data_IF_719880232068
#
_entry.id   IF_719880232068
#
_cell.length_a   1.000
_cell.length_b   1.000
_cell.length_c   1.000
_cell.angle_alpha   90.00
_cell.angle_beta   90.00
_cell.angle_gamma   90.00
#
_symmetry.space_group_name_H-M   'P 1'
#
loop_
_entity.id
_entity.type
_entity.pdbx_description
1 polymer ?
#
# COMPACT_ATOMS: atom_id res chain seq x y z
N UNK A 1 15.81 4.80 16.79
CA UNK A 1 16.49 4.18 16.04
C UNK A 1 16.73 4.10 14.91
N UNK A 2 16.90 4.98 14.13
CA UNK A 2 17.14 4.63 12.44
C UNK A 2 18.55 3.87 11.57
N UNK A 3 18.06 3.03 11.02
CA UNK A 3 19.50 1.97 10.65
C UNK A 3 19.11 2.40 8.99
N UNK A 4 20.71 2.62 8.27
CA UNK A 4 20.50 2.71 6.58
C UNK A 4 21.62 1.67 6.21
N UNK A 5 21.00 0.82 5.04
CA UNK A 5 21.81 -0.07 4.67
C UNK A 5 21.69 0.12 3.10
N UNK A 6 22.74 0.50 2.32
CA UNK A 6 22.79 0.55 0.55
C UNK A 6 22.89 -0.82 0.09
N UNK A 7 22.28 -1.78 -0.55
CA UNK A 7 22.89 -2.68 -1.48
C UNK A 7 23.03 -2.43 -2.53
N UNK A 8 23.90 -2.99 -3.41
CA UNK A 8 23.61 -3.24 -4.67
C UNK A 8 22.77 -3.95 -5.63
N UNK A 9 21.67 -4.55 -4.99
CA UNK A 9 20.82 -5.25 -5.48
C UNK A 9 19.43 -5.23 -4.67
N UNK A 10 18.51 -5.26 -5.55
CA UNK A 10 16.83 -5.62 -5.09
C UNK A 10 16.74 -6.94 -5.12
N UNK A 11 17.45 -7.74 -4.13
CA UNK A 11 17.31 -9.14 -4.61
C UNK A 11 16.18 -9.67 -3.11
N UNK A 12 16.07 -11.06 -2.83
CA UNK A 12 14.93 -10.89 -1.58
C UNK A 12 16.19 -11.72 -0.75
N UNK A 13 17.35 -11.45 -1.00
CA UNK A 13 18.50 -12.14 -0.11
C UNK A 13 19.33 -10.74 0.30
N UNK A 14 19.49 -9.80 -0.23
CA UNK A 14 19.74 -8.59 0.14
C UNK A 14 18.88 -8.04 1.06
N UNK A 15 17.76 -8.30 1.13
CA UNK A 15 16.13 -7.59 1.66
C UNK A 15 16.43 -8.15 3.12
N UNK A 16 16.66 -9.73 3.24
CA UNK A 16 17.01 -10.19 4.28
C UNK A 16 17.77 -10.42 5.35
N UNK A 17 18.91 -9.89 4.78
CA UNK A 17 20.31 -9.32 4.90
C UNK A 17 19.98 -7.78 6.16
N UNK A 18 18.97 -7.12 5.39
CA UNK A 18 18.70 -5.59 5.91
C UNK A 18 17.47 -5.61 7.33
N UNK A 19 16.52 -6.14 6.86
CA UNK A 19 15.63 -6.62 7.69
C UNK A 19 15.96 -7.86 9.46
N UNK A 20 17.10 -8.78 8.97
CA UNK A 20 16.97 -9.64 9.51
C UNK A 20 15.73 -10.71 9.35
N UNK A 21 16.02 -12.00 9.07
CA UNK A 21 14.87 -12.68 8.46
C UNK A 21 14.09 -13.76 10.06
N UNK A 22 14.61 -13.55 11.13
CA UNK A 22 14.30 -13.27 12.55
C UNK A 22 13.27 -12.20 12.71
N UNK A 23 13.25 -11.04 12.40
CA UNK A 23 13.01 -9.70 12.81
C UNK A 23 10.94 -9.83 12.81
N UNK A 24 10.46 -10.17 14.62
CA UNK A 24 9.33 -10.01 14.80
C UNK A 24 8.59 -8.83 14.51
N UNK A 25 9.01 -7.39 14.25
CA UNK A 25 8.20 -6.61 13.97
C UNK A 25 7.50 -6.00 13.25
N UNK A 26 7.14 -4.66 12.38
CA UNK A 26 6.10 -4.82 11.23
C UNK A 26 7.47 -4.14 10.09
N UNK A 27 7.16 -4.37 9.40
CA UNK A 27 8.35 -3.70 8.15
C UNK A 27 7.05 -2.56 7.15
N UNK A 28 7.26 -1.55 7.16
CA UNK A 28 6.88 -0.65 6.20
C UNK A 28 7.66 -0.81 4.78
N UNK A 29 7.07 -1.42 3.52
CA UNK A 29 8.33 -1.14 2.28
C UNK A 29 7.12 -0.46 1.13
N UNK A 30 8.14 -0.24 -0.15
CA UNK A 30 7.18 -0.62 -1.17
C UNK A 30 6.92 -1.85 -1.64
N UNK A 31 6.34 -2.10 -3.07
CA UNK A 31 5.72 -3.45 -3.55
C UNK A 31 6.77 -4.16 -4.23
N UNK A 32 8.16 -3.88 -3.85
CA UNK A 32 9.41 -4.41 -4.40
C UNK A 32 8.85 -6.34 -3.86
N UNK A 33 9.43 -7.02 -5.38
CA UNK A 33 8.70 -8.34 -4.86
C UNK A 33 10.01 -9.06 -3.55
N UNK A 34 11.03 -8.65 -3.64
CA UNK A 34 12.23 -8.62 -2.46
C UNK A 34 11.65 -8.96 -0.99
N UNK A 35 10.40 -8.46 -0.78
CA UNK A 35 10.02 -8.42 0.60
C UNK A 35 8.50 -9.67 0.52
N UNK A 36 8.84 -9.91 -0.35
CA UNK A 36 7.58 -11.09 -0.92
C UNK A 36 7.66 -12.45 0.62
N UNK A 37 8.85 -12.42 0.72
CA UNK A 37 8.82 -13.51 2.36
C UNK A 37 8.82 -13.23 3.50
N UNK A 38 8.18 -11.92 3.66
CA UNK A 38 7.32 -11.08 5.47
C UNK A 38 6.25 -11.57 5.26
N UNK A 39 5.77 -11.98 5.99
CA UNK A 39 4.34 -12.71 6.35
C UNK A 39 3.72 -10.94 6.28
N UNK A 40 2.27 -11.69 5.94
CA UNK A 40 1.26 -10.43 5.37
C UNK A 40 0.60 -10.04 6.51
N UNK A 41 0.51 -10.45 7.68
CA UNK A 41 0.65 -9.51 8.99
C UNK A 41 1.11 -8.39 9.49
N UNK A 42 2.65 -8.95 9.25
CA UNK A 42 3.81 -8.52 9.53
C UNK A 42 4.53 -7.38 8.80
N UNK A 43 3.48 -7.18 7.13
CA UNK A 43 4.12 -6.29 5.56
C UNK A 43 3.24 -5.58 5.99
N UNK A 44 3.53 -3.88 5.86
CA UNK A 44 2.61 -2.62 5.76
C UNK A 44 3.16 -2.41 4.06
N UNK A 45 2.27 -2.45 3.15
CA UNK A 45 2.67 -2.29 1.93
C UNK A 45 2.55 -0.23 1.86
N UNK A 46 3.29 0.55 1.70
CA UNK A 46 3.25 1.41 1.49
C UNK A 46 2.50 2.48 0.67
N UNK A 47 1.64 3.25 1.13
CA UNK A 47 0.16 3.46 0.37
C UNK A 47 0.81 4.07 -0.61
N UNK A 48 1.95 5.06 -0.52
CA UNK A 48 2.32 6.22 -1.20
C UNK A 48 2.58 5.70 -2.74
N UNK A 49 3.31 4.43 -2.71
CA UNK A 49 3.24 3.63 -3.53
C UNK A 49 2.18 2.69 -4.65
N UNK A 50 1.18 2.31 -3.82
CA UNK A 50 0.22 2.10 -4.38
C UNK A 50 -0.60 3.35 -5.33
N UNK A 51 -0.52 4.15 -4.18
CA UNK A 51 -1.44 5.62 -5.06
C UNK A 51 -0.52 5.81 -6.44
N UNK A 52 0.76 5.99 -6.35
CA UNK A 52 1.60 6.19 -7.81
C UNK A 52 1.21 5.17 -8.73
N UNK A 53 1.25 3.95 -8.34
CA UNK A 53 0.69 2.65 -9.35
C UNK A 53 -0.30 2.76 -9.69
N UNK A 54 -1.65 3.12 -9.09
CA UNK A 54 -3.24 3.56 -9.21
C UNK A 54 -3.21 4.56 -10.23
N UNK A 55 -2.05 5.78 -10.22
CA UNK A 55 -2.62 6.91 -10.86
C UNK A 55 -2.12 7.00 -12.04
N UNK A 56 -1.17 5.65 -12.43
CA UNK A 56 -0.79 5.21 -13.92
C UNK A 56 -1.48 4.49 -14.11
N UNK A 57 -2.73 3.78 -13.59
CA UNK A 57 -3.94 3.03 -14.52
C UNK A 57 -4.73 4.28 -14.66
N UNK A 58 -5.26 5.05 -14.13
CA UNK A 58 -6.18 6.27 -14.51
C UNK A 58 -5.52 6.91 -14.73
N UNK A 59 -4.63 7.13 -15.51
CA UNK A 59 -3.75 8.20 -16.80
C UNK A 59 -3.24 7.15 -17.91
N UNK A 60 -3.98 6.32 -17.67
CA UNK A 60 -3.74 4.80 -19.08
C UNK A 60 -4.67 6.03 -20.62
N UNK A 61 -3.60 5.64 -21.12
CA UNK A 61 -4.04 6.73 -22.48
C UNK A 61 -4.79 6.07 -23.93
N UNK A 62 -5.11 4.37 -22.88
CA UNK A 62 -5.70 4.10 -23.57
C UNK A 62 -7.34 4.31 -23.39
N UNK A 63 -7.41 4.51 -22.58
CA UNK A 63 -8.86 5.52 -22.13
C UNK A 63 -9.85 4.13 -21.42
N UNK A 64 -10.67 4.52 -21.34
CA UNK A 64 -12.30 3.32 -21.53
C UNK A 64 -12.19 2.92 -19.76
N UNK A 65 -12.67 2.11 -19.39
CA UNK A 65 -13.23 1.05 -18.33
C UNK A 65 -11.99 0.85 -17.55
N UNK A 66 -10.47 0.55 -18.01
CA UNK A 66 -9.36 0.75 -17.47
C UNK A 66 -9.07 1.77 -16.58
N UNK A 67 -8.98 2.96 -17.38
CA UNK A 67 -8.48 4.28 -16.36
C UNK A 67 -10.11 4.54 -15.73
N UNK A 68 -10.98 4.72 -15.98
CA UNK A 68 -12.56 4.89 -15.01
C UNK A 68 -12.56 4.49 -13.70
N UNK A 69 -11.81 2.61 -13.79
CA UNK A 69 -11.61 1.87 -12.50
C UNK A 69 -10.07 2.83 -11.70
N UNK A 70 -8.97 3.07 -12.71
CA UNK A 70 -7.80 3.63 -12.22
C UNK A 70 -8.30 4.88 -11.20
N UNK A 71 -9.21 6.06 -11.82
CA UNK A 71 -9.81 7.04 -11.23
C UNK A 71 -10.57 6.53 -10.01
N UNK A 72 -11.14 5.66 -10.18
CA UNK A 72 -12.02 5.45 -9.00
C UNK A 72 -11.38 5.13 -7.69
N UNK A 73 -10.41 4.09 -7.87
CA UNK A 73 -8.97 3.84 -7.10
C UNK A 73 -8.35 4.78 -6.71
N UNK A 74 -7.78 5.58 -7.15
CA UNK A 74 -7.37 6.60 -6.81
C UNK A 74 -8.02 7.39 -5.68
N UNK A 75 -9.39 7.58 -6.10
CA UNK A 75 -10.31 8.49 -5.45
C UNK A 75 -10.40 7.94 -4.15
N UNK A 76 -10.32 6.46 -3.93
CA UNK A 76 -10.55 5.75 -2.42
C UNK A 76 -9.07 6.30 -1.91
N UNK A 77 -8.01 6.16 -2.55
CA UNK A 77 -7.14 6.28 -1.85
C UNK A 77 -6.53 7.87 -1.26
N UNK A 78 -7.17 8.86 -2.30
CA UNK A 78 -6.78 10.10 -1.32
C UNK A 78 -7.76 9.70 0.13
N UNK A 79 -9.31 9.29 -0.10
CA UNK A 79 -10.09 9.32 0.73
C UNK A 79 -9.83 8.67 2.15
N UNK A 80 -8.54 7.47 2.21
CA UNK A 80 -7.75 6.41 3.06
C UNK A 80 -7.03 8.05 3.61
N UNK A 81 -5.78 8.25 2.56
CA UNK A 81 -5.03 9.30 3.61
C UNK A 81 -5.40 10.69 3.96
N UNK A 82 -6.45 10.97 3.54
CA UNK A 82 -7.59 12.35 3.82
C UNK A 82 -7.63 11.33 5.47
N UNK A 83 -8.53 10.76 5.81
CA UNK A 83 -9.26 9.86 7.01
C UNK A 83 -7.85 9.87 7.41
N UNK A 84 -7.01 9.53 7.44
CA UNK A 84 -5.61 9.24 8.37
C UNK A 84 -5.37 10.48 9.04
N UNK A 85 -4.88 11.43 7.86
CA UNK A 85 -4.57 12.92 8.25
C UNK A 85 -5.63 13.86 9.47
N UNK A 86 -7.04 13.31 9.46
CA UNK A 86 -7.88 14.09 10.13
C UNK A 86 -7.88 13.35 11.13
N UNK A 87 -7.76 11.86 11.42
CA UNK A 87 -7.15 10.84 12.80
C UNK A 87 -5.92 11.62 13.54
N UNK A 88 -4.99 11.36 12.61
CA UNK A 88 -3.37 12.12 13.64
C UNK A 88 -3.85 14.02 13.75
N UNK A 89 -4.78 14.61 13.57
CA UNK A 89 -5.05 15.63 14.03
C UNK A 89 -5.76 16.19 14.97
N UNK A 90 -6.40 14.59 15.25
CA UNK A 90 -7.80 14.73 16.27
C UNK A 90 -8.71 15.29 15.88
N UNK A 91 -8.98 15.50 14.80
CA UNK A 91 -10.54 16.13 13.97
C UNK A 91 -11.26 14.67 13.86
N UNK A 92 -10.32 13.24 14.34
CA UNK A 92 -11.57 11.93 13.92
C UNK A 92 -11.65 11.30 15.25
N UNK A 93 -12.44 11.00 15.81
CA UNK A 93 -12.03 10.05 17.09
C UNK A 93 -11.68 8.44 16.61
N UNK A 94 -11.40 7.86 17.13
CA UNK A 94 -10.62 6.32 16.61
C UNK A 94 -12.00 5.26 16.35
N UNK A 95 -12.79 5.36 17.18
CA UNK A 95 -14.09 3.87 16.54
C UNK A 95 -14.68 4.90 15.38
N UNK A 96 -14.75 6.34 15.26
CA UNK A 96 -15.23 6.90 13.22
C UNK A 96 -14.42 6.10 12.48
N UNK A 97 -12.43 6.22 12.80
CA UNK A 97 -11.57 6.63 11.95
C UNK A 97 -11.99 5.09 11.50
N UNK A 98 -11.90 3.63 12.54
CA UNK A 98 -11.68 2.59 12.15
C UNK A 98 -13.00 2.48 11.11
N UNK A 99 -14.28 2.72 11.50
CA UNK A 99 -15.49 2.67 10.88
C UNK A 99 -15.39 2.99 9.07
N UNK A 100 -14.77 4.30 8.94
CA UNK A 100 -14.41 5.27 7.73
C UNK A 100 -13.47 4.33 7.00
N UNK A 101 -12.05 3.38 7.52
CA UNK A 101 -11.37 2.67 6.96
C UNK A 101 -11.90 1.32 6.46
N UNK A 102 -12.39 0.59 7.24
CA UNK A 102 -13.14 -0.56 6.66
C UNK A 102 -14.23 -0.35 5.66
N UNK A 103 -15.17 0.75 5.75
CA UNK A 103 -15.80 1.26 4.25
C UNK A 103 -15.03 1.35 3.45
N UNK A 104 -14.06 2.35 3.32
CA UNK A 104 -12.87 2.76 2.18
C UNK A 104 -12.49 0.89 1.92
N UNK A 105 -11.87 0.02 2.84
CA UNK A 105 -11.31 -1.14 2.56
C UNK A 105 -12.04 -2.06 1.79
N UNK A 106 -13.59 -2.28 1.84
CA UNK A 106 -14.53 -2.60 1.15
C UNK A 106 -14.88 -2.23 -0.30
N UNK A 107 -14.66 -0.78 -0.36
CA UNK A 107 -15.04 -0.50 -1.29
C UNK A 107 -13.71 -0.25 -2.04
N UNK A 108 -12.09 -0.14 -2.23
CA UNK A 108 -11.13 -0.33 -2.40
C UNK A 108 -11.42 -2.11 -2.96
N UNK A 109 -11.23 -3.23 -2.23
CA UNK A 109 -11.16 -4.49 -2.84
C UNK A 109 -12.07 -4.49 -4.13
N UNK A 110 -13.67 -4.37 -3.99
CA UNK A 110 -14.82 -4.15 -5.00
C UNK A 110 -14.01 -3.82 -6.08
N UNK A 111 -13.79 -2.37 -6.39
CA UNK A 111 -12.94 -1.72 -7.31
C UNK A 111 -11.66 -2.30 -7.97
N UNK A 112 -11.07 -3.23 -7.29
CA UNK A 112 -10.08 -3.75 -7.37
C UNK A 112 -10.32 -5.26 -8.30
N UNK A 113 -11.19 -5.73 -7.52
CA UNK A 113 -12.69 -7.05 -8.25
C UNK A 113 -12.50 -6.56 -9.67
N UNK A 114 -13.51 -5.21 -9.56
CA UNK A 114 -13.60 -5.00 -11.32
C UNK A 114 -12.23 -5.06 -11.88
N UNK A 115 -10.94 -4.60 -11.29
CA UNK A 115 -10.18 -4.40 -11.68
C UNK A 115 -9.31 -5.57 -12.38
N UNK A 116 -9.76 -6.42 -12.30
CA UNK A 116 -8.77 -7.82 -12.34
C UNK A 116 -9.54 -8.44 -13.81
N UNK A 117 -10.77 -7.79 -14.73
CA UNK A 117 -11.26 -8.19 -15.57
C UNK A 117 -11.07 -7.12 -17.26
N UNK A 118 -10.21 -5.81 -16.40
CA UNK A 118 -9.63 -5.18 -17.25
C UNK A 118 -8.71 -5.79 -18.37
N UNK A 119 -8.84 -5.54 -19.88
CA UNK A 119 -8.55 -5.89 -20.61
C UNK A 119 -6.69 -6.11 -21.00
N UNK A 120 -6.16 -4.87 -20.21
CA UNK A 120 -5.10 -4.50 -20.15
C UNK A 120 -4.36 -5.35 -19.09
N UNK A 121 -3.45 -6.04 -19.63
CA UNK A 121 -2.96 -7.37 -18.64
C UNK A 121 -2.14 -7.11 -17.74
N UNK A 122 -1.34 -5.66 -18.04
CA UNK A 122 -0.45 -5.29 -16.81
C UNK A 122 -1.18 -4.64 -15.28
N UNK A 123 -2.53 -3.85 -15.96
CA UNK A 123 -2.90 -3.43 -14.62
C UNK A 123 -3.93 -4.40 -14.03
N UNK A 124 -4.48 -5.31 -14.72
CA UNK A 124 -5.02 -6.57 -14.93
C UNK A 124 -4.67 -7.43 -13.32
N UNK A 125 -2.81 -7.57 -13.57
CA UNK A 125 -1.83 -8.23 -12.93
C UNK A 125 -2.03 -6.95 -11.66
N UNK A 126 -1.23 -5.81 -11.94
CA UNK A 126 -1.55 -5.02 -10.49
C UNK A 126 -2.96 -4.92 -9.51
N UNK A 127 -3.99 -5.33 -9.93
CA UNK A 127 -5.12 -5.39 -9.34
C UNK A 127 -5.10 -7.35 -8.90
N UNK A 128 -5.13 -8.01 -9.54
CA UNK A 128 -4.53 -9.22 -8.89
C UNK A 128 -4.15 -9.11 -7.44
N UNK A 129 -2.72 -8.99 -7.99
CA UNK A 129 -1.28 -8.53 -7.12
C UNK A 129 -1.99 -8.22 -5.22
N UNK A 130 -2.62 -6.27 -5.75
CA UNK A 130 -3.11 -5.84 -4.72
C UNK A 130 -4.12 -6.66 -3.82
N UNK A 131 -4.72 -7.85 -4.61
CA UNK A 131 -6.17 -8.55 -4.02
C UNK A 131 -4.88 -9.83 -3.13
N UNK A 132 -4.20 -10.10 -3.80
CA UNK A 132 -3.11 -11.31 -2.91
C UNK A 132 -3.02 -10.76 -1.78
N UNK A 133 -2.22 -9.30 -1.60
CA UNK A 133 -1.59 -8.54 -0.32
C UNK A 133 -2.76 -7.81 0.13
N UNK A 134 -4.09 -8.16 0.31
CA UNK A 134 -4.67 -7.31 0.82
C UNK A 134 -4.60 -7.48 1.89
N UNK A 135 -4.21 -8.04 3.02
CA UNK A 135 -3.84 -7.85 4.41
C UNK A 135 -2.31 -6.67 4.66
N UNK A 136 -1.80 -6.68 3.22
CA UNK A 136 -0.47 -5.97 3.68
C UNK A 136 -0.60 -4.94 3.29
N UNK A 137 -2.15 -4.17 2.96
CA UNK A 137 -2.74 -2.90 2.43
C UNK A 137 -3.14 -2.62 3.55
N UNK A 138 -3.18 -2.94 5.08
CA UNK A 138 -4.35 -3.01 6.04
C UNK A 138 -3.42 -3.02 7.74
N UNK A 139 -2.27 -3.48 7.14
CA UNK A 139 -1.39 -3.63 9.54
C UNK A 139 -1.81 -2.58 10.05
N UNK A 140 -1.72 -1.42 9.06
CA UNK A 140 -1.30 0.04 9.48
C UNK A 140 -3.06 0.07 10.59
N UNK A 141 -3.52 -0.50 10.27
CA UNK A 141 -5.18 -0.48 11.45
C UNK A 141 -5.15 -1.26 12.14
N UNK A 142 -3.99 -1.94 12.33
CA UNK A 142 -3.93 -2.66 14.30
C UNK A 142 -3.07 -1.72 15.14
N UNK A 143 -2.63 -1.06 14.74
CA UNK A 143 -1.73 -0.34 15.48
C UNK A 143 -1.60 1.20 14.68
N UNK A 144 -2.17 2.17 15.54
CA UNK A 144 -1.55 3.87 15.52
C UNK A 144 -0.63 4.07 15.29
N UNK A 145 0.69 3.71 15.98
CA UNK A 145 1.78 3.72 15.40
C UNK A 145 2.68 3.16 14.43
N UNK A 146 2.06 2.09 13.49
CA UNK A 146 2.36 2.03 12.34
C UNK A 146 1.81 2.73 11.19
N UNK A 147 2.65 3.21 10.61
CA UNK A 147 3.27 4.68 9.45
C UNK A 147 2.22 3.87 8.48
N UNK A 148 0.96 5.08 7.38
CA UNK A 148 0.30 4.73 6.49
C UNK A 148 1.56 4.60 5.61
N UNK A 149 2.74 5.66 5.05
CA UNK A 149 3.70 5.25 4.25
C UNK A 149 5.44 4.95 4.41
N UNK A 150 6.08 4.80 3.96
CA UNK A 150 7.28 4.72 4.36
C UNK A 150 8.44 5.87 4.74
N UNK A 151 7.34 7.23 4.38
CA UNK A 151 8.49 8.34 4.46
C UNK A 151 9.52 8.53 5.30
N UNK A 152 9.47 8.04 6.42
CA UNK A 152 10.93 7.93 7.66
C UNK A 152 11.87 7.80 6.35
N UNK A 153 12.12 6.42 6.44
CA UNK A 153 13.06 5.87 5.52
C UNK A 153 13.33 6.48 3.78
N UNK A 154 12.85 6.74 3.52
CA UNK A 154 12.56 7.28 2.16
C UNK A 154 13.73 8.72 2.53
N UNK A 155 13.10 9.92 3.51
CA UNK A 155 13.85 11.01 4.23
C UNK A 155 15.47 10.62 4.51
N UNK A 156 15.38 9.22 5.18
CA UNK A 156 16.40 9.23 5.44
C UNK A 156 17.61 8.63 4.13
N UNK A 157 17.14 8.23 3.19
CA UNK A 157 18.33 8.12 1.85
C UNK A 157 18.05 9.45 0.87
N UNK A 158 17.58 11.01 1.81
CA UNK A 158 17.58 11.70 0.66
C UNK A 158 18.84 12.66 1.96
#
# INVERSE_FOLDING_TARGET
>A
LVYEQILYSRSSSSAKKVIDEDYAGIVVSDQCPSYNWIAADRHQLCWAHVKRNLQQMADYSGGGHTAYIGKHLCLLTNAIFHTRHRYEQGELGYSLYLRRMHRLQKSFDHWLSKGTDVMVKRYRGRCKLLLKHRESLWVFLKKTSIPLTNNEAERCIR
#
